data_IF_698275359277
#
_entry.id   IF_698275359277
#
_cell.length_a   1.000
_cell.length_b   1.000
_cell.length_c   1.000
_cell.angle_alpha   90.00
_cell.angle_beta   90.00
_cell.angle_gamma   90.00
#
_symmetry.space_group_name_H-M   'P 1'
#
loop_
_entity.id
_entity.type
_entity.pdbx_description
1 polymer ?
#
# COMPACT_ATOMS: atom_id res chain seq x y z
N UNK A 1 -5.83 -43.51 5.58
CA UNK A 1 -5.52 -42.05 6.09
C UNK A 1 -4.91 -42.49 7.30
N UNK A 2 -3.89 -42.13 8.04
CA UNK A 2 -3.41 -42.37 9.90
C UNK A 2 -4.31 -41.28 10.41
N UNK A 3 -4.95 -42.22 11.72
CA UNK A 3 -5.86 -41.19 12.69
C UNK A 3 -4.73 -40.49 13.16
N UNK A 4 -5.75 -38.97 13.36
CA UNK A 4 -5.08 -38.19 13.89
C UNK A 4 -5.06 -38.15 15.85
N UNK A 5 -3.94 -38.01 16.14
CA UNK A 5 -3.86 -38.23 17.33
C UNK A 5 -5.07 -37.65 18.40
N UNK A 6 -5.25 -38.16 19.17
CA UNK A 6 -5.85 -38.03 20.56
C UNK A 6 -5.91 -37.03 21.25
N UNK A 7 -4.38 -36.57 21.50
CA UNK A 7 -4.00 -35.82 22.53
C UNK A 7 -4.14 -34.42 21.34
N UNK A 8 -3.31 -34.65 20.14
CA UNK A 8 -3.66 -33.27 19.56
C UNK A 8 -4.97 -32.76 19.11
N UNK A 9 -5.71 -33.71 18.74
CA UNK A 9 -7.23 -33.20 18.42
C UNK A 9 -7.70 -32.79 19.64
N UNK A 10 -7.50 -33.18 20.65
CA UNK A 10 -8.49 -32.14 22.36
C UNK A 10 -7.63 -31.29 22.07
N UNK A 11 -6.97 -30.80 21.59
CA UNK A 11 -5.90 -29.25 21.98
C UNK A 11 -6.66 -28.55 20.50
N UNK A 12 -6.89 -28.92 19.85
CA UNK A 12 -8.08 -28.40 18.59
C UNK A 12 -8.96 -28.17 19.27
N UNK A 13 -9.71 -28.70 19.89
CA UNK A 13 -11.53 -28.38 20.08
C UNK A 13 -11.28 -28.03 21.43
N UNK A 14 -10.48 -27.97 22.10
CA UNK A 14 -10.71 -27.28 23.89
C UNK A 14 -10.04 -25.44 22.86
N UNK A 15 -9.43 -24.83 21.45
CA UNK A 15 -9.29 -23.82 21.26
C UNK A 15 -10.13 -23.07 20.56
N UNK A 16 -10.91 -24.39 20.01
CA UNK A 16 -12.06 -24.23 18.46
C UNK A 16 -13.45 -23.43 18.96
N UNK A 17 -13.33 -21.97 18.32
CA UNK A 17 -14.85 -21.59 18.49
C UNK A 17 -15.70 -21.44 17.42
N UNK A 18 -16.63 -22.06 17.83
CA UNK A 18 -17.94 -22.11 16.44
C UNK A 18 -18.11 -20.86 16.07
N UNK A 19 -18.16 -20.42 15.11
CA UNK A 19 -18.91 -19.27 14.56
C UNK A 19 -19.90 -19.20 13.31
N UNK A 20 -20.96 -18.73 13.41
CA UNK A 20 -22.19 -18.93 12.95
C UNK A 20 -22.15 -17.74 11.43
N UNK A 21 -21.87 -18.56 10.17
CA UNK A 21 -21.51 -18.03 9.07
C UNK A 21 -22.71 -17.70 7.76
N UNK A 22 -23.15 -16.84 7.59
CA UNK A 22 -24.16 -16.69 6.34
C UNK A 22 -23.13 -17.04 4.75
N UNK A 23 -23.56 -17.37 3.57
CA UNK A 23 -22.69 -17.11 2.63
C UNK A 23 -23.73 -16.72 1.62
N UNK A 24 -22.98 -16.16 0.92
CA UNK A 24 -23.75 -15.23 -0.48
C UNK A 24 -23.32 -14.71 -1.67
N UNK A 25 -23.20 -13.99 -2.41
CA UNK A 25 -22.48 -13.49 -3.46
C UNK A 25 -22.50 -14.66 -4.94
N UNK A 26 -21.92 -14.54 -5.72
CA UNK A 26 -21.45 -15.16 -6.75
C UNK A 26 -20.53 -16.98 -6.85
N UNK A 27 -21.16 -17.81 -6.79
CA UNK A 27 -20.35 -18.61 -6.51
C UNK A 27 -20.44 -18.99 -4.72
N UNK A 28 -21.16 -18.69 -4.01
CA UNK A 28 -20.94 -18.24 -2.43
C UNK A 28 -19.21 -17.73 -1.96
N UNK A 29 -19.29 -16.56 -3.03
CA UNK A 29 -17.81 -16.01 -2.41
C UNK A 29 -17.89 -15.04 -1.27
N UNK A 30 -19.32 -14.89 -0.48
CA UNK A 30 -19.41 -14.02 0.37
C UNK A 30 -19.56 -14.41 1.67
N UNK A 31 -19.08 -14.17 2.56
CA UNK A 31 -19.38 -14.77 4.13
C UNK A 31 -19.65 -13.18 4.95
N UNK A 32 -20.85 -13.74 5.63
CA UNK A 32 -21.19 -12.60 7.09
C UNK A 32 -21.31 -13.25 7.69
N UNK A 33 -21.64 -12.57 8.84
CA UNK A 33 -22.51 -12.92 10.59
C UNK A 33 -23.55 -13.41 10.33
N UNK A 34 -24.07 -14.56 10.62
CA UNK A 34 -25.28 -15.30 10.41
C UNK A 34 -26.23 -14.54 11.15
N UNK A 35 -26.16 -13.46 12.55
CA UNK A 35 -26.71 -12.62 13.45
C UNK A 35 -26.91 -11.30 12.63
N UNK A 36 -25.76 -10.39 12.06
CA UNK A 36 -25.98 -9.12 11.85
C UNK A 36 -25.89 -9.14 10.42
N UNK A 37 -25.81 -10.05 9.27
CA UNK A 37 -25.25 -10.11 8.05
C UNK A 37 -24.19 -8.74 7.62
N UNK A 38 -23.43 -8.92 8.63
CA UNK A 38 -22.26 -7.95 8.66
C UNK A 38 -21.12 -8.76 8.06
N UNK A 39 -19.77 -8.40 7.24
CA UNK A 39 -18.72 -8.96 6.77
C UNK A 39 -18.32 -8.25 8.22
N UNK A 40 -17.81 -7.13 9.00
CA UNK A 40 -16.86 -7.25 9.76
C UNK A 40 -18.00 -6.73 10.92
N UNK A 41 -17.82 -7.35 12.29
CA UNK A 41 -18.84 -7.16 12.69
C UNK A 41 -18.39 -7.21 14.73
N UNK A 42 -18.12 -5.90 14.94
CA UNK A 42 -17.44 -6.72 16.56
C UNK A 42 -18.15 -6.99 17.79
N UNK A 43 -19.34 -6.98 17.61
CA UNK A 43 -20.24 -7.97 18.38
C UNK A 43 -20.57 -9.61 18.23
N UNK A 44 -19.92 -10.00 16.98
CA UNK A 44 -19.46 -11.32 16.37
C UNK A 44 -18.14 -11.35 16.96
N UNK A 45 -17.25 -10.52 17.01
CA UNK A 45 -15.62 -10.69 17.03
C UNK A 45 -15.42 -11.61 15.94
N UNK A 46 -15.89 -10.91 14.66
CA UNK A 46 -15.59 -11.44 13.19
C UNK A 46 -15.11 -10.36 12.08
N UNK A 47 -14.23 -10.75 11.25
CA UNK A 47 -13.93 -9.81 10.48
C UNK A 47 -13.91 -10.75 9.10
N UNK A 48 -14.71 -11.12 8.32
CA UNK A 48 -14.78 -11.52 7.17
C UNK A 48 -14.03 -11.05 5.93
N UNK A 49 -13.37 -9.48 6.26
CA UNK A 49 -13.31 -8.89 4.74
C UNK A 49 -12.13 -9.45 4.00
N UNK A 50 -10.71 -9.76 4.56
CA UNK A 50 -9.79 -10.15 3.98
C UNK A 50 -10.14 -11.53 3.06
N UNK A 51 -11.03 -12.43 3.74
CA UNK A 51 -11.49 -13.80 3.38
C UNK A 51 -12.51 -13.62 2.05
N UNK A 52 -13.46 -12.77 2.11
CA UNK A 52 -14.58 -11.94 1.12
C UNK A 52 -13.68 -11.74 -0.06
N UNK A 53 -12.55 -10.46 0.08
CA UNK A 53 -11.83 -10.26 -0.94
C UNK A 53 -11.21 -11.43 -2.08
N UNK A 54 -10.51 -12.29 -1.16
CA UNK A 54 -9.60 -13.63 -2.02
C UNK A 54 -10.54 -14.59 -2.43
N UNK A 55 -11.95 -14.71 -1.77
CA UNK A 55 -12.87 -15.39 -2.21
C UNK A 55 -13.52 -14.70 -3.79
N UNK A 56 -13.91 -13.51 -3.71
CA UNK A 56 -14.35 -13.01 -4.77
C UNK A 56 -12.93 -12.83 -5.83
N UNK A 57 -11.80 -12.63 -5.36
CA UNK A 57 -10.62 -12.79 -6.73
C UNK A 57 -10.62 -14.14 -7.38
N UNK A 58 -10.49 -15.39 -6.68
CA UNK A 58 -11.16 -16.86 -6.88
C UNK A 58 -11.82 -17.31 -7.96
N UNK A 59 -13.09 -16.58 -6.90
CA UNK A 59 -14.16 -16.21 -8.56
C UNK A 59 -14.40 -15.86 -9.75
N UNK A 60 -13.66 -14.79 -9.63
CA UNK A 60 -13.74 -14.18 -10.72
C UNK A 60 -12.63 -14.60 -11.35
N UNK A 61 -11.87 -15.40 -11.18
CA UNK A 61 -10.33 -15.93 -11.96
C UNK A 61 -10.69 -17.45 -11.92
N UNK A 62 -11.66 -18.30 -12.39
CA UNK A 62 -11.60 -19.60 -12.22
C UNK A 62 -10.59 -20.62 -12.59
N UNK A 63 -9.41 -20.25 -13.54
CA UNK A 63 -8.46 -20.98 -13.82
C UNK A 63 -7.49 -20.64 -12.68
N UNK A 64 -7.29 -20.60 -11.51
CA UNK A 64 -6.64 -19.86 -10.63
C UNK A 64 -7.63 -20.61 -9.20
N UNK A 65 -6.91 -22.13 -9.04
CA UNK A 65 -7.70 -23.10 -7.95
C UNK A 65 -6.85 -23.07 -6.78
N UNK A 66 -5.77 -22.77 -6.90
CA UNK A 66 -4.74 -22.29 -5.77
C UNK A 66 -3.85 -21.31 -6.44
N UNK A 67 -3.34 -20.21 -5.33
CA UNK A 67 -2.51 -19.48 -5.39
C UNK A 67 -0.89 -19.35 -6.27
N UNK A 68 -1.02 -19.09 -7.41
CA UNK A 68 0.47 -19.40 -7.81
C UNK A 68 2.11 -19.20 -7.14
N UNK A 69 2.74 -19.63 -6.92
CA UNK A 69 3.92 -19.40 -6.39
C UNK A 69 4.13 -17.41 -6.40
N UNK A 70 5.29 -16.99 -5.52
CA UNK A 70 4.67 -15.65 -5.17
C UNK A 70 6.02 -14.80 -6.41
N UNK A 71 6.62 -15.99 -6.77
CA UNK A 71 7.61 -15.36 -8.35
C UNK A 71 7.08 -14.97 -9.40
N UNK A 72 5.38 -15.84 -9.36
CA UNK A 72 4.75 -15.29 -10.75
C UNK A 72 3.81 -13.86 -10.35
N UNK A 73 4.27 -13.18 -11.14
CA UNK A 73 3.79 -12.03 -11.01
C UNK A 73 3.14 -11.26 -12.28
N UNK A 74 2.10 -10.50 -12.13
CA UNK A 74 1.52 -10.31 -13.19
C UNK A 74 2.16 -9.16 -14.00
N UNK A 75 2.90 -9.22 -15.04
CA UNK A 75 3.15 -8.09 -16.03
C UNK A 75 2.21 -7.14 -16.68
N UNK A 76 1.30 -7.49 -16.35
CA UNK A 76 0.10 -6.59 -17.29
C UNK A 76 -0.17 -5.53 -16.25
N UNK A 77 0.00 -5.91 -15.19
CA UNK A 77 -0.45 -5.19 -13.87
C UNK A 77 0.44 -4.08 -13.58
N UNK A 78 1.55 -4.67 -13.42
CA UNK A 78 3.18 -3.48 -13.68
C UNK A 78 3.24 -3.09 -14.64
N UNK A 79 3.12 -3.04 -15.92
CA UNK A 79 2.43 -2.53 -17.21
C UNK A 79 1.96 -1.22 -16.96
N UNK A 80 0.51 -1.69 -16.40
CA UNK A 80 -0.48 -0.39 -16.53
C UNK A 80 -0.33 0.45 -15.25
N UNK A 81 -0.01 0.33 -14.32
CA UNK A 81 0.79 1.03 -13.33
C UNK A 81 2.14 2.06 -13.57
N UNK A 82 2.76 1.27 -14.32
CA UNK A 82 3.72 1.97 -14.95
C UNK A 82 3.27 3.17 -15.89
N UNK A 83 2.46 2.91 -16.79
CA UNK A 83 1.63 3.83 -17.64
C UNK A 83 0.94 4.74 -16.86
N UNK A 84 0.19 4.75 -16.33
CA UNK A 84 -0.46 5.80 -15.29
C UNK A 84 0.00 6.52 -14.83
N UNK A 85 1.32 5.98 -13.86
CA UNK A 85 2.33 6.90 -13.76
C UNK A 85 3.09 7.64 -14.48
N UNK A 86 3.49 7.25 -15.71
CA UNK A 86 4.44 8.23 -16.90
C UNK A 86 3.32 8.93 -17.38
N UNK A 87 1.86 8.58 -17.52
CA UNK A 87 0.71 9.90 -17.82
C UNK A 87 1.00 10.74 -16.90
N UNK A 88 0.48 10.21 -15.46
CA UNK A 88 0.92 11.31 -14.56
C UNK A 88 2.59 12.48 -14.72
N UNK A 89 3.16 11.91 -14.65
CA UNK A 89 5.00 11.98 -14.92
C UNK A 89 4.69 13.57 -16.36
N UNK A 90 3.90 13.20 -17.50
CA UNK A 90 4.14 14.03 -18.59
C UNK A 90 3.22 15.28 -18.03
N UNK A 91 1.64 15.11 -17.45
CA UNK A 91 0.77 15.96 -16.96
C UNK A 91 1.83 16.91 -15.84
N UNK A 92 2.40 16.38 -15.25
CA UNK A 92 2.99 17.23 -13.83
C UNK A 92 4.16 17.92 -14.54
N UNK A 93 5.26 17.69 -15.57
CA UNK A 93 6.38 18.36 -16.40
C UNK A 93 5.11 19.31 -17.10
N UNK A 94 3.88 19.33 -17.81
CA UNK A 94 3.08 20.35 -18.34
C UNK A 94 2.64 21.13 -17.31
N UNK A 95 2.93 21.26 -15.78
CA UNK A 95 2.34 22.37 -14.99
C UNK A 95 0.74 21.86 -14.38
N UNK A 96 0.29 20.52 -15.15
CA UNK A 96 -1.18 20.41 -14.97
C UNK A 96 -1.37 19.70 -13.51
N UNK A 97 -1.07 19.61 -12.60
CA UNK A 97 -0.86 19.19 -11.16
C UNK A 97 -2.17 18.38 -10.92
N UNK A 98 -3.19 19.21 -10.93
CA UNK A 98 -4.64 18.48 -10.42
C UNK A 98 -4.79 17.06 -11.85
N UNK A 99 -4.80 17.17 -13.06
CA UNK A 99 -4.70 16.21 -13.47
C UNK A 99 -3.65 15.16 -13.45
N UNK A 100 -2.41 15.17 -13.12
CA UNK A 100 -1.30 14.89 -12.74
C UNK A 100 -1.83 13.92 -11.20
N UNK A 101 -2.36 14.62 -10.11
CA UNK A 101 -3.03 13.72 -9.28
C UNK A 101 -3.82 12.62 -9.29
N UNK A 102 -4.61 12.90 -10.48
CA UNK A 102 -5.70 11.86 -10.42
C UNK A 102 -4.97 10.93 -11.36
N UNK A 103 -4.34 11.08 -12.17
CA UNK A 103 -3.41 9.81 -13.01
C UNK A 103 -2.70 8.80 -11.84
N UNK A 104 -1.91 9.89 -10.69
CA UNK A 104 -0.98 8.88 -9.50
C UNK A 104 -2.44 8.29 -8.88
N UNK A 105 -3.48 9.29 -8.65
CA UNK A 105 -4.36 7.86 -7.68
C UNK A 105 -4.85 7.15 -8.13
N UNK A 106 -5.47 6.87 -9.82
CA UNK A 106 -5.34 5.89 -10.36
C UNK A 106 -4.06 4.74 -10.50
N UNK A 107 -3.01 5.08 -10.87
CA UNK A 107 -2.08 4.15 -10.49
C UNK A 107 -2.02 3.52 -8.89
N UNK A 108 -2.20 4.31 -8.02
CA UNK A 108 -2.14 3.32 -6.77
C UNK A 108 -3.02 2.55 -6.66
N UNK A 109 -4.40 2.93 -6.53
CA UNK A 109 -5.71 2.06 -6.78
C UNK A 109 -5.43 0.91 -7.22
N UNK A 110 -4.55 0.84 -8.51
CA UNK A 110 -4.28 -0.82 -9.31
C UNK A 110 -3.36 -1.62 -8.39
N UNK A 111 -2.29 -0.22 -7.77
CA UNK A 111 -0.65 -1.34 -7.26
C UNK A 111 -1.58 -1.92 -5.65
N UNK A 112 -2.46 -1.51 -4.81
CA UNK A 112 -3.09 -1.40 -3.85
C UNK A 112 -3.97 -2.71 -4.08
N UNK A 113 -4.55 -3.26 -5.73
CA UNK A 113 -5.30 -4.33 -6.05
C UNK A 113 -4.68 -5.37 -6.50
N UNK A 114 -3.33 -5.65 -6.04
CA UNK A 114 -2.15 -6.90 -6.92
C UNK A 114 -2.89 -7.69 -5.80
N UNK A 115 -2.97 -9.36 -6.13
CA UNK A 115 -3.05 -10.20 -5.56
C UNK A 115 -2.14 -10.40 -4.25
N UNK A 116 -2.87 -11.40 -3.23
CA UNK A 116 -1.93 -11.13 -2.01
C UNK A 116 -1.04 -12.12 -1.62
N UNK A 117 -1.22 -12.77 -2.85
CA UNK A 117 0.19 -13.91 -3.04
C UNK A 117 0.91 -13.86 -3.68
N UNK A 118 1.03 -12.04 -4.17
CA UNK A 118 2.73 -11.52 -5.32
C UNK A 118 3.36 -11.18 -3.99
N UNK A 119 4.66 -10.93 -4.74
CA UNK A 119 5.66 -10.32 -3.94
C UNK A 119 4.91 -9.20 -2.93
N UNK A 120 5.18 -8.59 -1.94
CA UNK A 120 4.56 -8.04 -1.38
C UNK A 120 5.74 -6.36 -1.41
N UNK A 121 7.01 -7.09 -1.78
CA UNK A 121 8.22 -5.89 -1.93
C UNK A 121 7.80 -5.46 -3.63
N UNK A 122 7.63 -5.84 -4.22
CA UNK A 122 7.03 -5.09 -5.61
C UNK A 122 5.83 -4.33 -5.28
N UNK A 123 4.87 -4.52 -4.77
CA UNK A 123 3.86 -3.66 -4.54
C UNK A 123 4.09 -2.27 -3.36
N UNK A 124 5.06 -2.63 -2.64
CA UNK A 124 5.92 -1.51 -1.95
C UNK A 124 6.59 -0.97 -2.65
N UNK A 125 7.06 -0.95 -3.90
CA UNK A 125 8.25 -0.41 -4.30
C UNK A 125 7.27 0.11 -5.37
N UNK A 126 6.67 -0.11 -5.99
CA UNK A 126 5.79 0.37 -7.42
C UNK A 126 4.73 2.13 -6.61
N UNK A 127 4.08 1.50 -4.80
CA UNK A 127 3.28 2.52 -4.61
C UNK A 127 4.01 3.39 -3.99
N UNK A 128 4.83 3.36 -3.68
CA UNK A 128 6.06 4.19 -3.17
C UNK A 128 6.29 5.24 -3.82
N UNK A 129 6.89 4.67 -5.34
CA UNK A 129 7.31 5.59 -6.32
C UNK A 129 5.80 6.62 -6.46
N UNK A 130 4.94 5.87 -6.86
CA UNK A 130 3.58 6.60 -6.89
C UNK A 130 2.80 7.61 -6.10
N UNK A 131 3.31 7.48 -4.81
CA UNK A 131 2.42 8.03 -3.92
C UNK A 131 3.95 9.47 -3.60
N UNK A 132 5.24 8.93 -3.39
CA UNK A 132 6.03 10.23 -3.70
C UNK A 132 6.17 10.97 -4.75
N UNK A 133 6.03 10.74 -6.32
CA UNK A 133 5.18 11.21 -7.11
C UNK A 133 3.76 12.49 -6.67
N UNK A 134 2.67 11.36 -6.28
CA UNK A 134 1.71 12.41 -5.86
C UNK A 134 1.82 13.31 -4.75
N UNK A 135 2.47 13.37 -4.19
CA UNK A 135 2.69 14.44 -2.78
C UNK A 135 3.92 15.63 -3.41
N UNK A 136 4.49 15.20 -4.96
CA UNK A 136 5.09 16.16 -5.61
C UNK A 136 4.21 17.21 -5.75
N UNK A 137 3.12 16.79 -6.73
CA UNK A 137 1.68 17.32 -7.22
C UNK A 137 1.15 17.61 -6.70
N UNK A 138 0.83 17.47 -4.99
CA UNK A 138 -0.37 18.23 -3.83
C UNK A 138 0.97 19.42 -3.54
N UNK A 139 2.56 19.26 -3.38
CA UNK A 139 3.01 20.28 -2.90
C UNK A 139 3.24 21.65 -3.95
N UNK A 140 3.33 21.01 -5.13
CA UNK A 140 3.28 22.02 -6.14
C UNK A 140 1.22 22.75 -6.55
N UNK A 141 0.51 21.84 -5.88
CA UNK A 141 -1.14 22.81 -5.92
C UNK A 141 -0.63 23.42 -4.60
N UNK A 142 -0.05 23.86 -3.77
CA UNK A 142 0.57 24.22 -2.42
C UNK A 142 -0.96 23.33 -1.34
N UNK A 143 -0.73 22.15 -1.57
CA UNK A 143 -1.89 21.75 -0.94
C UNK A 143 -0.90 20.62 0.26
N UNK A 144 -0.26 21.18 1.30
CA UNK A 144 0.85 20.97 1.61
C UNK A 144 0.52 19.14 2.86
N UNK A 145 -1.22 19.44 3.18
CA UNK A 145 -1.01 18.20 4.30
C UNK A 145 -1.40 16.87 3.58
N UNK A 146 -2.09 16.82 2.23
CA UNK A 146 -1.93 15.35 1.70
C UNK A 146 -0.72 14.91 1.22
N UNK A 147 0.27 15.92 0.68
CA UNK A 147 1.69 15.91 0.45
C UNK A 147 2.24 15.21 1.77
N UNK A 148 2.14 15.32 2.85
CA UNK A 148 2.78 15.07 3.68
C UNK A 148 2.08 14.08 4.59
N UNK A 149 0.74 13.27 4.07
CA UNK A 149 0.34 12.20 4.15
C UNK A 149 0.93 11.07 3.25
N UNK A 150 1.21 11.83 1.80
CA UNK A 150 1.67 10.77 0.99
C UNK A 150 3.23 10.36 1.21
N UNK A 151 3.78 11.05 1.81
CA UNK A 151 5.02 11.31 2.39
C UNK A 151 5.32 10.45 3.31
N UNK A 152 4.41 10.62 4.98
CA UNK A 152 4.54 9.37 5.75
C UNK A 152 4.23 8.35 5.29
N UNK A 153 3.14 8.04 4.27
CA UNK A 153 2.63 6.73 4.14
C UNK A 153 4.18 6.21 3.32
N UNK A 154 4.67 6.81 2.16
CA UNK A 154 5.84 6.40 1.63
C UNK A 154 7.13 5.62 2.42
N UNK A 155 7.40 6.81 3.38
CA UNK A 155 8.06 6.03 4.34
C UNK A 155 7.67 4.85 5.47
N UNK A 156 6.50 4.50 5.71
CA UNK A 156 5.84 3.78 6.12
C UNK A 156 6.26 2.54 5.55
N UNK A 157 5.71 2.53 3.95
CA UNK A 157 6.28 1.33 3.10
C UNK A 157 7.64 1.22 2.60
N UNK A 158 8.69 2.02 2.54
CA UNK A 158 10.17 2.09 2.45
C UNK A 158 10.82 3.08 3.86
N UNK A 159 11.19 2.28 4.32
CA UNK A 159 11.83 3.29 5.36
C UNK A 159 12.83 4.08 5.59
N UNK A 160 13.76 3.03 4.43
CA UNK A 160 15.22 3.57 4.32
C UNK A 160 15.13 4.10 2.84
N UNK A 161 14.12 4.72 2.21
CA UNK A 161 14.24 5.35 1.09
C UNK A 161 14.16 6.80 1.31
N UNK A 162 15.35 8.02 1.70
CA UNK A 162 15.89 8.78 1.38
C UNK A 162 14.51 10.00 0.63
N UNK A 163 14.46 9.55 -0.81
CA UNK A 163 13.41 10.20 -1.00
C UNK A 163 12.05 10.84 -0.52
N UNK A 164 11.53 9.73 0.37
CA UNK A 164 10.06 9.59 0.75
C UNK A 164 10.42 10.28 2.14
N UNK A 165 11.74 10.36 2.55
CA UNK A 165 12.13 11.30 4.00
C UNK A 165 12.03 12.68 3.46
N UNK A 166 12.83 13.01 2.02
CA UNK A 166 12.65 14.58 1.26
C UNK A 166 11.57 15.31 0.28
N UNK A 167 10.32 14.01 0.14
CA UNK A 167 8.78 14.56 0.03
C UNK A 167 8.51 15.17 1.73
N UNK A 168 8.76 14.14 2.43
CA UNK A 168 7.83 15.10 3.72
C UNK A 168 8.50 16.28 4.36
N UNK A 169 9.80 16.26 4.29
CA UNK A 169 10.26 17.44 4.50
C UNK A 169 9.87 19.00 3.79
N UNK A 170 9.91 18.12 2.40
CA UNK A 170 9.37 19.27 1.52
C UNK A 170 8.05 19.88 1.92
N UNK A 171 6.80 19.12 2.69
CA UNK A 171 5.45 19.21 2.89
C UNK A 171 5.58 19.91 4.16
N UNK A 172 6.59 19.42 5.30
CA UNK A 172 6.57 20.54 6.59
C UNK A 172 7.47 21.61 6.10
N UNK A 173 8.17 22.15 5.33
CA UNK A 173 8.46 23.24 5.00
C UNK A 173 7.65 24.21 4.39
N UNK A 174 6.53 23.84 3.53
CA UNK A 174 5.16 24.72 3.08
C UNK A 174 4.18 24.63 4.37
N UNK A 175 3.80 23.38 5.89
CA UNK A 175 3.59 24.08 6.63
C UNK A 175 4.14 25.13 7.72
N UNK A 176 5.15 25.82 7.42
CA UNK A 176 6.12 26.03 7.95
C UNK A 176 6.53 25.13 9.34
N UNK A 177 6.86 24.24 9.52
CA UNK A 177 6.75 23.05 10.83
C UNK A 177 8.64 22.71 10.25
N UNK A 178 9.25 23.79 10.65
CA UNK A 178 10.85 23.53 10.16
C UNK A 178 11.53 22.79 10.87
N UNK A 179 11.25 22.69 12.39
CA UNK A 179 12.46 21.36 12.84
C UNK A 179 12.16 20.10 12.76
N UNK A 180 10.42 19.42 12.63
CA UNK A 180 10.30 18.19 11.88
C UNK A 180 10.97 18.33 10.77
N UNK A 181 10.63 19.71 9.65
CA UNK A 181 11.72 19.31 8.28
C UNK A 181 12.50 18.71 8.48
N UNK A 182 13.74 19.55 9.14
CA UNK A 182 15.26 19.42 9.37
C UNK A 182 15.31 17.73 9.92
N UNK A 183 14.42 17.27 10.73
CA UNK A 183 14.82 16.44 11.56
C UNK A 183 14.31 15.15 10.52
N UNK A 184 13.53 15.12 9.80
CA UNK A 184 13.33 14.77 8.60
C UNK A 184 14.15 14.40 7.41
N UNK A 185 14.73 15.89 6.91
CA UNK A 185 15.99 15.55 6.37
C UNK A 185 17.00 14.88 6.53
N UNK A 186 17.40 14.71 7.91
CA UNK A 186 18.72 14.71 8.81
C UNK A 186 17.97 12.74 8.69
N UNK A 187 17.13 12.40 8.89
CA UNK A 187 17.16 10.71 9.02
C UNK A 187 17.18 10.21 7.69
N UNK A 188 16.31 11.27 5.97
CA UNK A 188 16.85 10.86 4.97
C UNK A 188 17.81 10.58 4.65
N UNK A 189 18.80 11.52 5.26
CA UNK A 189 20.21 11.65 4.37
C UNK A 189 20.91 10.49 5.17
N UNK A 190 20.53 9.58 6.43
CA UNK A 190 21.38 8.24 7.30
C UNK A 190 20.87 7.49 6.42
N UNK A 191 20.15 7.25 5.25
CA UNK A 191 20.17 5.72 4.28
C UNK A 191 20.72 6.15 2.77
N UNK A 192 21.27 7.48 2.47
CA UNK A 192 22.28 7.46 1.23
C UNK A 192 23.79 6.51 1.50
N UNK A 193 23.73 5.63 1.01
CA UNK A 193 24.99 5.10 0.67
C UNK A 193 26.77 5.87 0.73
N UNK A 194 26.47 7.16 0.39
CA UNK A 194 27.64 8.10 0.14
C UNK A 194 27.84 8.58 1.83
N UNK A 195 26.62 9.09 2.79
CA UNK A 195 26.41 9.99 3.92
C UNK A 195 27.05 9.38 4.72
N UNK A 196 28.37 8.36 4.88
CA UNK A 196 28.95 8.16 6.21
C UNK A 196 30.23 9.10 5.91
N UNK A 197 30.05 10.15 7.08
CA UNK A 197 31.18 11.46 7.11
C UNK A 197 31.24 12.40 6.82
N UNK A 198 30.33 13.16 6.09
CA UNK A 198 31.16 14.80 5.43
C UNK A 198 30.53 15.60 5.76
N UNK A 199 30.33 16.86 6.32
CA UNK A 199 29.48 18.54 6.62
C UNK A 199 29.24 18.75 5.39
N UNK A 200 28.63 18.39 4.17
CA UNK A 200 28.77 18.80 2.82
C UNK A 200 27.43 20.00 3.46
N UNK A 201 27.97 21.53 3.07
CA UNK A 201 27.01 22.28 3.00
C UNK A 201 25.88 22.78 1.81
N UNK A 202 24.68 22.71 2.53
CA UNK A 202 23.35 22.78 1.49
C UNK A 202 24.09 23.78 0.83
N UNK A 203 24.06 23.90 -1.07
CA UNK A 203 23.48 24.11 -2.34
C UNK A 203 22.42 23.92 -2.72
N UNK A 204 21.75 25.05 -1.84
CA UNK A 204 20.12 25.26 -2.51
C UNK A 204 20.13 25.27 -3.64
N UNK A 205 20.29 24.56 -4.90
CA UNK A 205 19.99 24.56 -6.51
C UNK A 205 18.66 24.51 -7.25
N UNK A 206 17.88 24.17 -6.08
CA UNK A 206 16.35 23.81 -6.47
C UNK A 206 15.33 24.38 -5.84
N UNK A 207 15.32 25.77 -5.13
CA UNK A 207 14.65 26.69 -5.21
C UNK A 207 13.67 27.36 -6.19
#
# INVERSE_FOLDING_TARGET
MPAPDPALQALIEEDFTQIDVKLGGLERSKATCAKHDLEQCDDCDVDFVGLNRLANLLATNPNIRCPPPAQVVSQQLSGAITNMKDEGNKLFKAGQNPAAIARYTMAASIAVQRPPWENNNLMRDELSTVLSNRSAAFHECQDYIPALVDAAAVIGLRRNWSKGHFRKAKALVGLRRWEEARDALRLGLSFEPGNAVSGARFTCSVL
#
